data_IF_713054225240
#
_entry.id   IF_713054225240
#
_cell.length_a   1.000
_cell.length_b   1.000
_cell.length_c   1.000
_cell.angle_alpha   90.00
_cell.angle_beta   90.00
_cell.angle_gamma   90.00
#
_symmetry.space_group_name_H-M   'P 1'
#
loop_
_entity.id
_entity.type
_entity.pdbx_description
1 polymer ?
#
# COMPACT_ATOMS: atom_id res chain seq x y z
N UNK A 1 14.23 11.44 13.53
CA UNK A 1 13.25 11.50 14.64
C UNK A 1 12.15 12.46 14.59
N UNK A 2 11.06 11.58 13.50
CA UNK A 2 9.69 12.82 13.21
C UNK A 2 8.79 11.74 14.07
N UNK A 3 8.40 11.53 15.05
CA UNK A 3 7.24 10.77 15.56
C UNK A 3 6.16 11.10 14.56
N UNK A 4 5.90 9.80 13.79
CA UNK A 4 4.63 9.65 13.31
C UNK A 4 3.86 9.10 14.19
N UNK A 5 3.01 9.94 14.90
CA UNK A 5 1.96 10.43 15.72
C UNK A 5 0.84 9.08 15.21
N UNK A 6 0.68 8.01 16.02
CA UNK A 6 -0.65 7.27 16.09
C UNK A 6 -2.06 8.00 15.41
N UNK A 7 -1.68 7.92 14.12
CA UNK A 7 -3.12 8.27 13.69
C UNK A 7 -3.62 7.00 13.74
N UNK A 8 -4.32 6.60 14.80
CA UNK A 8 -5.20 5.39 14.91
C UNK A 8 -6.37 5.25 14.27
N UNK A 9 -6.63 5.98 12.80
CA UNK A 9 -8.23 5.63 12.04
C UNK A 9 -8.09 4.43 11.80
N UNK A 10 -7.23 3.62 11.27
CA UNK A 10 -7.83 2.30 10.73
C UNK A 10 -7.40 1.12 11.68
N UNK A 11 -6.76 1.19 12.94
CA UNK A 11 -6.94 0.62 14.12
C UNK A 11 -8.20 0.23 15.10
N UNK A 12 -8.64 1.15 15.15
CA UNK A 12 -10.17 1.84 15.77
C UNK A 12 -11.29 1.02 14.56
N UNK A 13 -11.14 1.05 13.31
CA UNK A 13 -12.04 1.04 12.32
C UNK A 13 -11.78 -0.59 12.50
N UNK A 14 -10.80 -1.25 12.28
CA UNK A 14 -10.39 -2.99 11.91
C UNK A 14 -11.01 -3.61 13.34
N UNK A 15 -10.72 -3.10 14.63
CA UNK A 15 -11.45 -3.69 15.90
C UNK A 15 -13.04 -3.48 15.98
N UNK A 16 -13.80 -2.06 14.82
CA UNK A 16 -15.04 -2.19 15.10
C UNK A 16 -15.79 -2.87 14.32
N UNK A 17 -14.83 -3.21 13.15
CA UNK A 17 -15.11 -3.99 11.95
C UNK A 17 -15.18 -5.91 12.27
N UNK A 18 -14.21 -6.03 13.38
CA UNK A 18 -13.60 -7.26 12.83
C UNK A 18 -13.49 -8.11 11.50
N UNK A 19 -13.66 -8.95 11.88
CA UNK A 19 -13.75 -10.36 10.69
C UNK A 19 -15.03 -10.26 9.31
N UNK A 20 -16.25 -8.84 10.32
CA UNK A 20 -17.36 -9.53 8.96
C UNK A 20 -17.26 -8.47 8.01
N UNK A 21 -16.20 -8.01 7.81
CA UNK A 21 -15.61 -7.05 6.14
C UNK A 21 -14.48 -7.12 5.96
N UNK A 22 -13.79 -7.20 4.77
CA UNK A 22 -12.68 -7.25 3.74
C UNK A 22 -12.19 -5.43 4.18
N UNK A 23 -11.23 -5.03 5.13
CA UNK A 23 -10.64 -3.82 5.02
C UNK A 23 -9.46 -3.80 3.43
N UNK A 24 -9.38 -2.89 3.11
CA UNK A 24 -8.60 -2.20 1.97
C UNK A 24 -7.75 -1.36 2.35
N UNK A 25 -6.57 -1.00 2.19
CA UNK A 25 -6.19 0.39 2.75
C UNK A 25 -5.51 1.33 1.57
N UNK A 26 -5.65 2.80 1.48
CA UNK A 26 -4.90 3.29 0.23
C UNK A 26 -4.67 4.62 1.17
N UNK A 27 -4.00 5.98 0.41
CA UNK A 27 -3.38 6.68 0.98
C UNK A 27 -1.89 6.99 1.11
N UNK A 28 -0.73 7.23 0.43
CA UNK A 28 0.44 7.26 0.54
C UNK A 28 1.48 6.59 0.75
N UNK A 29 1.03 5.42 0.47
CA UNK A 29 1.75 3.64 -0.11
C UNK A 29 2.71 4.45 -1.18
N UNK A 30 4.14 4.21 -0.77
CA UNK A 30 5.29 4.51 -1.98
C UNK A 30 6.38 3.45 -1.66
N UNK A 31 6.96 2.86 -0.86
CA UNK A 31 7.45 1.37 -0.65
C UNK A 31 6.37 0.46 0.09
N UNK A 32 7.81 -0.75 -0.24
CA UNK A 32 6.88 -1.83 0.28
C UNK A 32 7.29 -1.71 1.57
N UNK A 33 7.40 -1.21 2.51
CA UNK A 33 7.35 -1.29 4.14
C UNK A 33 5.98 -0.60 4.22
N UNK A 34 5.55 0.04 3.44
CA UNK A 34 4.09 0.69 3.52
C UNK A 34 3.14 -0.36 3.76
N UNK A 35 3.30 -1.02 2.62
CA UNK A 35 2.66 -2.00 2.42
C UNK A 35 2.66 -3.47 3.50
N UNK A 36 3.02 -3.74 3.78
CA UNK A 36 3.78 -4.80 5.07
C UNK A 36 3.24 -4.02 6.30
N UNK A 37 2.90 -2.47 6.35
CA UNK A 37 2.97 -1.89 7.92
C UNK A 37 1.40 -2.15 7.66
N UNK A 38 0.97 -2.12 6.42
CA UNK A 38 -0.85 -2.44 6.62
C UNK A 38 -1.50 -3.54 6.80
N UNK A 39 -0.53 -4.76 6.05
CA UNK A 39 -0.85 -5.75 6.36
C UNK A 39 -0.64 -6.46 7.75
N UNK A 40 0.37 -6.09 8.45
CA UNK A 40 0.53 -6.06 10.13
C UNK A 40 -0.49 -5.76 10.51
N UNK A 41 -1.59 -4.58 9.98
CA UNK A 41 -2.01 -3.79 10.95
C UNK A 41 -3.68 -4.99 10.84
N UNK A 42 -3.87 -5.66 9.91
CA UNK A 42 -4.82 -6.38 9.42
C UNK A 42 -5.72 -5.96 8.45
N UNK A 43 -5.01 -5.49 7.57
CA UNK A 43 -5.71 -4.99 6.08
C UNK A 43 -5.34 -5.77 4.94
N UNK A 44 -6.41 -6.67 4.20
CA UNK A 44 -6.02 -7.73 3.62
C UNK A 44 -5.64 -7.33 2.15
N UNK A 45 -5.83 -5.91 1.75
CA UNK A 45 -5.06 -5.40 0.80
C UNK A 45 -5.01 -3.82 0.52
N UNK A 46 -3.71 -3.71 -0.36
CA UNK A 46 -3.08 -1.96 -0.45
C UNK A 46 -2.82 -1.46 -1.45
N UNK A 47 -3.67 -0.58 -1.74
CA UNK A 47 -3.74 0.44 -3.24
C UNK A 47 -2.51 1.06 -3.37
N UNK A 48 -2.04 1.48 -5.09
CA UNK A 48 -1.24 2.20 -5.20
C UNK A 48 -1.68 2.90 -6.46
N UNK A 49 -2.02 3.86 -5.97
CA UNK A 49 -2.97 5.25 -7.14
C UNK A 49 -1.47 6.33 -7.77
N UNK A 50 -1.08 7.04 -7.10
CA UNK A 50 -0.20 8.27 -7.38
C UNK A 50 1.02 7.72 -8.01
N UNK A 51 1.82 6.65 -7.79
CA UNK A 51 2.54 6.12 -8.56
C UNK A 51 2.71 5.55 -9.62
N UNK A 52 1.33 5.05 -9.77
CA UNK A 52 1.21 4.49 -11.54
C UNK A 52 0.35 5.53 -12.31
N UNK A 53 -0.19 6.41 -11.60
CA UNK A 53 -0.52 7.97 -12.64
C UNK A 53 0.71 8.77 -12.77
N UNK A 54 1.54 8.79 -12.08
CA UNK A 54 2.97 9.58 -12.51
C UNK A 54 3.94 8.44 -13.32
N UNK A 55 3.46 7.70 -13.55
CA UNK A 55 4.49 6.73 -14.28
C UNK A 55 3.44 6.55 -15.63
N UNK A 56 2.25 6.79 -16.05
CA UNK A 56 1.10 6.76 -17.03
C UNK A 56 1.40 8.34 -17.07
N UNK A 57 1.38 9.42 -16.71
CA UNK A 57 1.59 10.51 -17.26
C UNK A 57 2.71 10.81 -17.90
N UNK A 58 4.51 10.13 -17.86
CA UNK A 58 5.57 10.77 -18.33
C UNK A 58 5.80 9.54 -19.47
N UNK A 59 5.05 7.86 -19.13
CA UNK A 59 5.41 7.28 -20.25
C UNK A 59 4.49 6.42 -20.62
N UNK A 60 3.15 6.88 -20.02
CA UNK A 60 1.76 5.87 -20.84
C UNK A 60 2.22 4.67 -20.03
N UNK A 61 1.82 3.22 -20.87
CA UNK A 61 1.50 2.16 -20.52
C UNK A 61 2.42 1.57 -20.36
N UNK A 62 3.79 1.84 -21.21
CA UNK A 62 4.93 0.74 -21.00
C UNK A 62 5.86 1.55 -19.63
N UNK A 63 5.88 2.66 -19.40
CA UNK A 63 6.07 3.51 -18.04
C UNK A 63 5.20 2.50 -16.73
N UNK A 64 3.93 2.51 -16.75
CA UNK A 64 2.79 1.95 -16.02
C UNK A 64 3.53 0.75 -15.72
N UNK A 65 3.46 -0.42 -16.50
CA UNK A 65 4.51 -1.91 -16.75
C UNK A 65 5.24 -1.76 -15.80
N UNK A 66 6.50 -0.83 -16.14
CA UNK A 66 7.54 -1.22 -15.37
C UNK A 66 7.72 -0.40 -13.48
N UNK A 67 6.85 0.24 -13.48
CA UNK A 67 6.64 0.23 -12.33
C UNK A 67 5.58 -0.49 -11.44
N UNK A 68 4.89 -1.53 -12.49
CA UNK A 68 4.53 -2.64 -11.75
C UNK A 68 5.58 -3.59 -11.79
N UNK A 69 6.86 -4.16 -12.85
CA UNK A 69 7.27 -5.20 -12.29
C UNK A 69 8.08 -4.64 -11.50
N UNK A 70 8.41 -4.03 -11.18
CA UNK A 70 9.10 -3.07 -9.89
C UNK A 70 8.31 -3.45 -8.69
N UNK A 71 7.88 -3.12 -8.60
CA UNK A 71 6.61 -3.69 -7.35
C UNK A 71 6.69 -4.75 -6.96
N UNK A 72 6.25 -5.53 -8.25
CA UNK A 72 6.17 -7.43 -8.38
C UNK A 72 7.55 -7.64 -7.97
N UNK A 73 8.80 -6.97 -8.34
CA UNK A 73 10.10 -7.63 -7.73
C UNK A 73 9.92 -7.49 -6.26
N UNK A 74 9.81 -6.51 -5.72
CA UNK A 74 9.70 -5.66 -4.38
C UNK A 74 9.26 -6.45 -3.28
N UNK A 75 7.84 -7.20 -3.82
CA UNK A 75 7.12 -7.77 -3.08
C UNK A 75 7.10 -9.34 -2.90
N UNK A 76 8.26 -9.69 -3.82
CA UNK A 76 8.60 -11.23 -3.79
C UNK A 76 9.77 -11.26 -2.53
N UNK A 77 9.43 -12.61 -2.23
CA UNK A 77 10.21 -13.56 -0.96
C UNK A 77 11.69 -13.08 -1.74
N UNK A 78 12.73 -13.00 -0.48
CA UNK A 78 14.02 -12.65 -0.59
C UNK A 78 14.45 -14.33 -0.18
N UNK A 79 14.74 -14.42 -1.71
CA UNK A 79 15.21 -16.17 -1.08
C UNK A 79 16.23 -15.79 -0.55
#
# INVERSE_FOLDING_TARGET
MLRYRRCASGQGLLEAVGSKMTVKVDGGIRRRTDVLKALVLGTEFAFLGRPFLYATAIGGHAAAMKVAAIWRCWMSPVR
#
